data_IF_480334290270
#
_entry.id   IF_480334290270
#
_cell.length_a   1.000
_cell.length_b   1.000
_cell.length_c   1.000
_cell.angle_alpha   90.00
_cell.angle_beta   90.00
_cell.angle_gamma   90.00
#
_symmetry.space_group_name_H-M   'P 1'
#
loop_
_entity.id
_entity.type
_entity.pdbx_description
1 polymer ?
#
# COMPACT_ATOMS: atom_id res chain seq x y z
N UNK A 1 15.69 11.21 -0.02
CA UNK A 1 14.58 11.13 0.92
C UNK A 1 13.04 11.12 -0.11
N UNK A 2 12.58 9.82 0.01
CA UNK A 2 11.24 10.19 -0.97
C UNK A 2 10.35 10.79 -0.17
N UNK A 3 9.91 12.36 -1.06
CA UNK A 3 9.01 13.15 -0.44
C UNK A 3 7.49 13.21 -0.18
N UNK A 4 7.26 11.39 -0.02
CA UNK A 4 5.67 10.59 -0.21
C UNK A 4 6.59 10.11 1.42
N UNK A 5 6.18 10.30 2.28
CA UNK A 5 6.15 9.28 3.39
C UNK A 5 5.55 7.90 3.12
N UNK A 6 7.02 7.00 2.75
CA UNK A 6 6.24 5.16 2.61
C UNK A 6 6.07 4.43 4.12
N UNK A 7 5.00 4.12 4.36
CA UNK A 7 4.54 3.33 5.44
C UNK A 7 5.92 2.16 5.39
N UNK A 8 6.58 1.96 6.17
CA UNK A 8 7.55 0.84 6.40
C UNK A 8 6.79 -0.42 7.36
N UNK A 9 5.66 -0.51 7.32
CA UNK A 9 4.54 -1.57 7.75
C UNK A 9 2.96 -1.42 6.91
N UNK A 10 2.42 -2.59 7.01
CA UNK A 10 0.64 -2.64 6.42
C UNK A 10 0.07 -1.68 7.84
N UNK A 11 0.49 -1.88 8.79
CA UNK A 11 0.08 -1.18 9.66
C UNK A 11 -0.09 0.13 10.43
N UNK A 12 0.87 0.33 9.25
CA UNK A 12 1.29 1.77 9.37
C UNK A 12 0.52 3.14 8.16
N UNK A 13 -0.05 1.89 7.17
CA UNK A 13 -0.73 2.61 6.08
C UNK A 13 -2.22 2.82 6.69
N UNK A 14 -3.16 3.69 6.02
CA UNK A 14 -4.18 4.13 6.30
C UNK A 14 -5.21 3.02 6.64
N UNK A 15 -6.20 2.87 6.86
CA UNK A 15 -6.83 1.21 7.17
C UNK A 15 -7.64 0.65 6.31
N UNK A 16 -7.93 1.87 4.80
CA UNK A 16 -8.96 0.93 4.26
C UNK A 16 -7.63 0.95 2.83
N UNK A 17 -6.61 1.11 3.14
CA UNK A 17 -5.47 0.43 2.09
C UNK A 17 -4.80 -0.95 3.22
N UNK A 18 -4.66 -0.94 4.41
CA UNK A 18 -4.57 -2.52 4.80
C UNK A 18 -4.90 -3.45 4.26
N UNK A 19 -6.13 -3.92 4.15
CA UNK A 19 -6.63 -5.03 3.47
C UNK A 19 -6.12 -5.16 1.75
N UNK A 20 -6.00 -4.18 0.82
CA UNK A 20 -5.74 -4.35 -0.34
C UNK A 20 -4.03 -4.81 -0.16
N UNK A 21 -2.80 -3.47 0.76
CA UNK A 21 -2.03 -4.43 1.18
C UNK A 21 -1.56 -5.81 0.85
N UNK A 22 -2.57 -6.54 1.93
CA UNK A 22 -2.20 -7.31 2.44
C UNK A 22 -2.75 -8.82 1.35
N UNK A 23 -4.21 -8.38 0.40
CA UNK A 23 -4.34 -8.81 -1.16
C UNK A 23 -3.14 -9.00 -1.55
N UNK A 24 -2.13 -7.95 -2.18
CA UNK A 24 -0.89 -7.66 -3.06
C UNK A 24 -0.03 -9.16 -2.12
N UNK A 25 0.06 -8.31 -0.91
CA UNK A 25 1.18 -9.80 0.06
C UNK A 25 1.17 -11.13 -0.32
N UNK A 26 -0.17 -11.43 0.02
CA UNK A 26 -1.13 -12.88 -0.26
C UNK A 26 -0.71 -13.06 -1.70
N UNK A 27 -0.82 -12.59 -2.56
CA UNK A 27 -0.83 -12.52 -3.96
C UNK A 27 0.93 -12.42 -4.43
N UNK A 28 2.07 -11.94 -4.31
CA UNK A 28 2.98 -11.90 -4.54
C UNK A 28 4.28 -12.03 -3.61
N UNK A 29 3.48 -12.38 -1.94
CA UNK A 29 4.53 -12.88 -0.95
C UNK A 29 5.10 -11.80 -0.43
N UNK A 30 5.10 -10.17 -1.23
CA UNK A 30 5.63 -9.13 -0.73
C UNK A 30 4.99 -8.06 -0.80
N UNK A 31 4.99 -6.61 -0.06
CA UNK A 31 4.85 -5.47 -0.21
C UNK A 31 5.63 -5.03 -1.43
N UNK A 32 5.56 -4.46 -2.76
CA UNK A 32 6.40 -3.74 -3.25
C UNK A 32 6.60 -2.25 -2.47
N UNK A 33 7.59 -1.37 -2.88
CA UNK A 33 7.59 -0.44 -2.38
C UNK A 33 6.83 0.86 -3.11
N UNK A 34 6.37 0.61 -4.28
CA UNK A 34 5.29 1.10 -4.69
C UNK A 34 3.85 1.43 -4.38
N UNK A 35 3.35 -0.02 -4.02
CA UNK A 35 2.14 -0.39 -3.48
C UNK A 35 1.92 0.30 -1.97
N UNK A 36 2.96 0.09 -1.14
CA UNK A 36 3.14 0.84 0.12
C UNK A 36 3.30 2.47 -0.21
N UNK A 37 3.74 2.91 -1.48
CA UNK A 37 3.81 4.21 -1.58
C UNK A 37 2.10 5.10 -1.97
N UNK A 38 1.87 4.16 -2.63
CA UNK A 38 0.43 4.53 -3.31
C UNK A 38 -0.78 4.18 -1.75
N UNK A 39 -0.40 3.42 -0.93
CA UNK A 39 -1.50 3.06 0.40
C UNK A 39 -1.55 4.11 1.09
N UNK A 40 -0.90 5.32 1.06
CA UNK A 40 -0.62 7.13 1.67
C UNK A 40 -2.27 7.26 1.10
N UNK A 41 -3.24 6.67 -0.55
CA UNK A 41 -4.15 7.55 -0.61
C UNK A 41 -4.36 5.94 -0.88
N UNK A 42 -5.50 5.66 -0.30
CA UNK A 42 -6.50 4.62 -0.44
C UNK A 42 -7.32 4.90 -1.90
N UNK A 43 -7.85 6.07 -2.41
CA UNK A 43 -8.44 5.90 -3.50
C UNK A 43 -6.97 6.04 -4.73
N UNK A 44 -6.33 5.80 -4.07
CA UNK A 44 -5.24 5.41 -5.07
C UNK A 44 -4.87 4.33 -5.74
N UNK A 45 -4.66 3.54 -4.61
CA UNK A 45 -4.31 2.17 -4.06
C UNK A 45 -5.77 1.59 -4.88
N UNK A 46 -6.86 2.13 -4.54
CA UNK A 46 -8.23 1.64 -5.24
C UNK A 46 -8.39 1.82 -7.01
N UNK A 47 -7.74 2.80 -7.28
CA UNK A 47 -7.73 3.12 -8.67
C UNK A 47 -6.25 2.64 -9.64
N UNK A 48 -5.35 2.06 -8.83
CA UNK A 48 -4.43 1.06 -9.13
C UNK A 48 -4.69 -0.26 -9.26
N UNK A 49 -5.83 -0.80 -8.04
CA UNK A 49 -6.16 -2.42 -8.10
C UNK A 49 -7.27 -2.89 -8.85
N UNK A 50 -7.83 -1.61 -9.62
CA UNK A 50 -8.93 -1.80 -10.37
C UNK A 50 -8.51 -2.44 -12.05
#
# INVERSE_FOLDING_TARGET
MPRIPTPASIEAAPAASQPMLHAVEKQLGVVPNLFRLVSNSPAALEGYLS
#
